data_IF_344294596380
#
_entry.id   IF_344294596380
#
_cell.length_a   1.000
_cell.length_b   1.000
_cell.length_c   1.000
_cell.angle_alpha   90.00
_cell.angle_beta   90.00
_cell.angle_gamma   90.00
#
_symmetry.space_group_name_H-M   'P 1'
#
loop_
_entity.id
_entity.type
_entity.pdbx_description
1 polymer ?
#
# COMPACT_ATOMS: atom_id res chain seq x y z
N UNK A 1 27.90 -10.94 -15.08
CA UNK A 1 28.66 -12.08 -14.19
C UNK A 1 28.45 -10.99 -12.65
N UNK A 2 27.70 -11.71 -11.76
CA UNK A 2 26.72 -11.32 -10.55
C UNK A 2 27.28 -10.56 -9.27
N UNK A 3 28.86 -10.92 -9.58
CA UNK A 3 29.76 -10.45 -8.81
C UNK A 3 29.59 -9.37 -8.38
N UNK A 4 29.71 -8.69 -6.83
CA UNK A 4 30.11 -6.76 -7.21
C UNK A 4 28.89 -6.44 -7.85
N UNK A 5 27.82 -6.66 -8.52
CA UNK A 5 27.13 -5.60 -8.70
C UNK A 5 25.98 -5.18 -8.39
N UNK A 6 26.11 -4.02 -8.77
CA UNK A 6 25.57 -2.50 -8.07
C UNK A 6 23.96 -2.84 -7.75
N UNK A 7 22.95 -3.22 -6.90
CA UNK A 7 21.60 -2.84 -6.65
C UNK A 7 21.33 -1.76 -6.55
N UNK A 8 20.49 -0.92 -7.87
CA UNK A 8 19.84 0.36 -8.33
C UNK A 8 19.08 1.20 -7.77
N UNK A 9 18.52 0.49 -6.41
CA UNK A 9 17.63 0.90 -5.48
C UNK A 9 18.01 1.55 -3.83
N UNK A 10 18.11 2.90 -3.53
CA UNK A 10 18.98 3.40 -2.19
C UNK A 10 18.72 2.73 -1.21
N UNK A 11 17.78 1.42 -1.07
CA UNK A 11 17.36 0.95 0.20
C UNK A 11 18.29 -0.14 0.56
N UNK A 12 19.24 -1.25 -0.61
CA UNK A 12 19.53 -2.39 -0.31
C UNK A 12 21.30 -2.13 0.23
N UNK A 13 21.57 -2.37 1.13
CA UNK A 13 22.97 -2.49 2.00
C UNK A 13 23.35 -3.29 1.26
N UNK A 14 23.36 -4.31 0.34
CA UNK A 14 24.22 -5.02 -0.04
C UNK A 14 24.47 -5.38 -1.96
N UNK A 15 25.66 -5.87 -2.24
CA UNK A 15 25.65 -6.04 -3.78
C UNK A 15 24.70 -7.57 -3.64
N UNK A 16 24.48 -7.92 -5.27
CA UNK A 16 23.22 -8.28 -5.04
C UNK A 16 23.98 -9.67 -5.14
N UNK A 17 25.27 -10.42 -5.06
CA UNK A 17 25.42 -11.36 -4.63
C UNK A 17 25.49 -11.89 -2.99
N UNK A 18 26.06 -10.43 -2.37
CA UNK A 18 25.65 -10.90 -0.68
C UNK A 18 24.25 -10.73 -0.14
N UNK A 19 23.58 -9.84 -1.14
CA UNK A 19 21.87 -10.08 -0.77
C UNK A 19 21.22 -11.20 -1.20
N UNK A 20 21.47 -11.97 -1.86
CA UNK A 20 21.00 -13.07 -2.14
C UNK A 20 21.32 -14.14 -1.58
N UNK A 21 22.72 -14.37 -0.80
CA UNK A 21 22.80 -15.44 0.35
C UNK A 21 22.54 -14.65 1.87
N UNK A 22 21.99 -13.58 1.79
CA UNK A 22 21.32 -12.85 3.04
C UNK A 22 19.87 -13.45 3.07
N UNK A 23 19.56 -13.05 1.95
CA UNK A 23 18.19 -13.35 1.93
C UNK A 23 17.85 -15.21 2.05
N UNK A 24 19.00 -15.87 1.36
CA UNK A 24 18.91 -17.08 1.96
C UNK A 24 18.68 -18.01 3.20
N UNK A 25 19.59 -17.13 3.76
CA UNK A 25 19.48 -17.18 5.45
C UNK A 25 18.80 -16.85 6.13
N UNK A 26 17.63 -15.91 5.72
CA UNK A 26 16.33 -15.32 6.53
C UNK A 26 15.30 -16.44 5.56
N UNK A 27 15.68 -16.98 4.57
CA UNK A 27 14.54 -18.00 4.13
C UNK A 27 14.61 -19.66 5.05
N UNK A 28 16.25 -19.60 5.45
CA UNK A 28 16.62 -21.05 6.20
C UNK A 28 15.71 -20.94 7.46
N UNK A 29 15.43 -19.95 7.85
CA UNK A 29 14.54 -19.61 9.47
C UNK A 29 13.31 -19.93 9.05
N UNK A 30 12.66 -19.86 7.99
CA UNK A 30 11.07 -19.79 7.46
C UNK A 30 10.82 -21.26 7.51
N UNK A 31 11.74 -22.37 6.94
CA UNK A 31 11.65 -23.97 6.08
C UNK A 31 10.43 -24.32 6.82
N UNK A 32 9.89 -23.59 8.24
CA UNK A 32 9.11 -24.89 8.71
C UNK A 32 7.89 -24.38 8.20
N UNK A 33 7.47 -23.19 7.78
CA UNK A 33 6.02 -22.50 6.95
C UNK A 33 5.75 -22.70 5.79
N UNK A 34 6.90 -23.82 4.97
CA UNK A 34 6.45 -24.42 3.52
C UNK A 34 6.36 -25.82 3.92
N UNK A 35 6.09 -26.28 2.50
CA UNK A 35 5.66 -27.50 2.30
C UNK A 35 7.27 -28.34 1.58
N UNK A 36 7.76 -27.17 0.95
CA UNK A 36 9.04 -27.44 -0.24
C UNK A 36 10.30 -26.81 0.00
N UNK A 37 10.67 -26.62 1.50
CA UNK A 37 12.17 -25.93 2.35
C UNK A 37 13.20 -25.64 1.07
N UNK A 38 13.55 -27.09 0.48
CA UNK A 38 14.41 -27.08 -1.06
C UNK A 38 13.73 -25.91 -1.84
N UNK A 39 12.62 -25.89 -1.97
CA UNK A 39 12.40 -24.86 -3.21
C UNK A 39 12.71 -23.60 -3.10
N UNK A 40 12.13 -22.79 -1.67
CA UNK A 40 12.25 -21.58 -0.95
C UNK A 40 14.06 -21.41 -0.44
N UNK A 41 14.97 -22.01 -0.17
CA UNK A 41 16.20 -22.00 -0.38
C UNK A 41 16.68 -22.07 -1.80
N UNK A 42 16.43 -22.79 -2.69
CA UNK A 42 17.09 -22.45 -3.92
C UNK A 42 16.37 -20.74 -4.78
N UNK A 43 14.94 -21.01 -4.65
CA UNK A 43 14.31 -19.82 -4.51
C UNK A 43 14.94 -18.37 -4.40
N UNK A 44 15.26 -18.41 -2.98
CA UNK A 44 15.98 -16.98 -2.34
C UNK A 44 17.40 -16.80 -2.93
N UNK A 45 18.11 -17.70 -3.27
CA UNK A 45 19.11 -17.23 -4.17
C UNK A 45 19.53 -17.19 -5.29
N UNK A 46 18.25 -17.57 -5.88
CA UNK A 46 18.13 -17.15 -7.33
C UNK A 46 17.34 -16.36 -7.94
N UNK A 47 16.20 -15.48 -6.89
CA UNK A 47 14.76 -14.71 -7.35
C UNK A 47 15.27 -13.21 -8.43
N UNK A 48 16.41 -12.53 -7.84
CA UNK A 48 17.07 -11.58 -8.35
C UNK A 48 18.48 -11.67 -9.34
N UNK A 49 18.48 -12.59 -9.77
CA UNK A 49 19.66 -13.56 -10.65
C UNK A 49 19.62 -12.79 -11.65
N UNK A 50 18.69 -12.26 -12.28
CA UNK A 50 18.55 -11.23 -13.61
C UNK A 50 19.12 -10.31 -13.45
N UNK A 51 19.50 -9.31 -12.23
CA UNK A 51 19.60 -7.77 -11.95
C UNK A 51 20.97 -7.90 -12.22
N UNK A 52 22.12 -8.71 -12.83
CA UNK A 52 23.26 -8.52 -13.40
C UNK A 52 23.27 -8.33 -14.67
N UNK A 53 22.72 -8.70 -15.37
CA UNK A 53 22.15 -8.50 -17.00
C UNK A 53 21.26 -7.63 -17.39
N UNK A 54 21.64 -6.24 -18.48
CA UNK A 54 20.64 -5.78 -18.65
C UNK A 54 19.51 -5.86 -19.44
N UNK A 55 18.35 -5.35 -19.19
CA UNK A 55 16.88 -5.58 -19.52
C UNK A 55 16.05 -5.78 -18.20
N UNK A 56 14.92 -6.51 -18.46
CA UNK A 56 13.78 -6.55 -17.06
C UNK A 56 14.85 -7.87 -16.54
N UNK A 57 14.92 -7.73 -15.21
CA UNK A 57 15.64 -9.04 -14.63
C UNK A 57 14.95 -9.89 -14.12
N UNK A 58 13.66 -9.41 -14.29
CA UNK A 58 12.42 -11.04 -13.92
C UNK A 58 12.34 -11.57 -15.14
N UNK A 59 12.48 -11.16 -16.54
CA UNK A 59 12.44 -12.17 -17.48
C UNK A 59 13.63 -13.02 -17.85
N UNK A 60 15.04 -12.08 -17.59
CA UNK A 60 16.46 -12.51 -17.62
C UNK A 60 15.99 -13.64 -16.68
N UNK A 61 15.90 -13.41 -15.18
CA UNK A 61 15.86 -14.80 -14.28
C UNK A 61 15.15 -15.97 -14.47
N UNK A 62 14.37 -15.73 -15.04
CA UNK A 62 13.41 -16.66 -15.41
C UNK A 62 14.16 -17.80 -16.20
N UNK A 63 14.67 -17.23 -17.76
CA UNK A 63 15.56 -17.72 -18.42
C UNK A 63 16.34 -18.81 -18.10
N UNK A 64 17.27 -17.80 -16.87
CA UNK A 64 18.49 -18.78 -16.36
C UNK A 64 18.06 -19.88 -15.36
N UNK A 65 17.21 -19.30 -14.84
CA UNK A 65 16.53 -20.28 -13.72
C UNK A 65 15.91 -22.04 -14.41
N UNK A 66 15.78 -21.50 -15.44
CA UNK A 66 14.95 -22.43 -16.46
C UNK A 66 16.42 -23.15 -16.70
N UNK A 67 17.70 -22.99 -17.22
CA UNK A 67 19.09 -23.74 -17.39
C UNK A 67 19.84 -24.34 -15.92
N UNK A 68 19.32 -23.61 -14.74
CA UNK A 68 20.26 -23.71 -14.02
C UNK A 68 19.84 -24.66 -13.05
N UNK A 69 17.83 -24.82 -12.78
CA UNK A 69 17.42 -25.52 -11.91
C UNK A 69 17.72 -27.12 -12.21
N UNK A 70 17.69 -27.71 -13.96
CA UNK A 70 17.76 -28.97 -14.06
C UNK A 70 18.80 -29.31 -13.89
N UNK A 71 20.01 -28.59 -13.56
CA UNK A 71 21.24 -29.18 -12.98
C UNK A 71 21.65 -29.14 -12.11
N UNK A 72 20.99 -28.65 -11.37
CA UNK A 72 20.84 -29.08 -9.37
C UNK A 72 19.89 -30.31 -8.87
N UNK A 73 19.64 -30.75 -10.41
CA UNK A 73 18.58 -32.42 -9.95
C UNK A 73 17.56 -31.81 -9.74
N UNK A 74 16.69 -30.54 -10.11
CA UNK A 74 14.95 -30.55 -10.00
C UNK A 74 14.69 -31.23 -11.10
N UNK A 75 13.48 -31.61 -10.71
CA UNK A 75 12.38 -32.44 -12.57
C UNK A 75 11.58 -30.84 -12.59
N UNK A 76 11.15 -31.27 -13.92
CA UNK A 76 10.23 -30.30 -14.44
C UNK A 76 9.39 -29.47 -13.48
N UNK A 77 8.45 -29.97 -13.16
CA UNK A 77 7.44 -29.62 -12.49
C UNK A 77 8.36 -28.62 -11.16
N UNK A 78 9.07 -29.37 -10.38
CA UNK A 78 9.87 -28.63 -9.32
C UNK A 78 10.86 -27.17 -10.32
N UNK A 79 11.33 -27.03 -11.22
CA UNK A 79 11.86 -26.29 -12.16
C UNK A 79 10.56 -25.14 -12.42
N UNK A 80 9.41 -25.49 -12.58
CA UNK A 80 8.29 -24.42 -13.09
C UNK A 80 8.00 -23.44 -12.26
N UNK A 81 7.81 -24.26 -10.76
CA UNK A 81 7.99 -24.08 -9.33
C UNK A 81 9.02 -22.61 -8.84
N UNK A 82 10.02 -22.81 -9.46
CA UNK A 82 11.28 -21.80 -9.30
C UNK A 82 11.52 -20.94 -10.23
N UNK A 83 10.84 -21.05 -11.32
CA UNK A 83 10.40 -20.12 -12.51
C UNK A 83 9.47 -19.11 -12.11
N UNK A 84 8.23 -19.73 -11.61
CA UNK A 84 7.40 -18.61 -11.06
C UNK A 84 7.62 -18.00 -10.03
N UNK A 85 8.26 -18.55 -9.07
CA UNK A 85 8.67 -17.72 -7.86
C UNK A 85 9.38 -16.69 -8.12
N UNK A 86 10.45 -16.76 -8.79
CA UNK A 86 11.53 -15.64 -10.12
C UNK A 86 10.20 -14.67 -10.56
N UNK A 87 9.50 -15.47 -11.15
CA UNK A 87 8.60 -14.45 -12.31
C UNK A 87 7.66 -13.54 -11.06
N UNK A 88 6.95 -13.90 -9.88
CA UNK A 88 6.42 -13.26 -9.24
C UNK A 88 6.88 -13.22 -7.65
N UNK A 89 8.16 -13.11 -7.86
CA UNK A 89 8.69 -12.21 -6.45
C UNK A 89 8.59 -11.00 -5.83
N UNK A 90 8.40 -9.95 -7.01
CA UNK A 90 7.25 -8.58 -6.33
C UNK A 90 6.03 -8.58 -6.67
N UNK A 91 5.43 -9.56 -6.64
CA UNK A 91 4.20 -9.61 -6.57
C UNK A 91 3.18 -9.53 -5.06
N UNK A 92 3.60 -10.36 -4.34
CA UNK A 92 2.83 -10.22 -3.30
C UNK A 92 2.95 -8.70 -2.51
N UNK A 93 4.64 -8.37 -2.08
CA UNK A 93 5.15 -7.20 -1.62
C UNK A 93 4.61 -5.70 -2.59
N UNK A 94 4.19 -5.88 -3.64
CA UNK A 94 3.52 -4.80 -4.27
C UNK A 94 2.06 -5.38 -4.28
N UNK A 95 1.18 -5.75 -4.34
CA UNK A 95 -0.38 -5.84 -4.12
C UNK A 95 -0.42 -5.63 -2.54
N UNK A 96 0.43 -6.06 -2.04
CA UNK A 96 -0.32 -5.88 -0.38
C UNK A 96 -0.05 -4.47 0.16
N UNK A 97 0.75 -3.69 -0.33
CA UNK A 97 1.01 -2.46 -0.26
C UNK A 97 0.68 -1.43 -1.32
N UNK A 98 -0.04 -1.67 -1.92
CA UNK A 98 -0.25 -0.85 -3.43
C UNK A 98 -1.85 -1.13 -3.82
N UNK A 99 -2.43 -2.05 -3.19
CA UNK A 99 -3.64 -2.36 -3.59
C UNK A 99 -4.61 -2.73 -2.36
N UNK A 100 -5.86 -2.62 -2.30
CA UNK A 100 -6.96 -2.62 -1.82
C UNK A 100 -7.15 -4.37 -1.27
N UNK A 101 -7.13 -4.93 -0.17
CA UNK A 101 -6.53 -6.12 -0.21
C UNK A 101 -8.41 -7.03 -0.07
N UNK A 102 -9.38 -6.08 0.24
CA UNK A 102 -11.02 -6.07 0.07
C UNK A 102 -11.50 -6.16 -0.88
N UNK A 103 -10.75 -5.43 -1.89
CA UNK A 103 -11.20 -5.97 -3.55
C UNK A 103 -11.10 -7.44 -4.22
N UNK A 104 -12.37 -7.92 -3.99
CA UNK A 104 -12.45 -9.63 -4.57
C UNK A 104 -11.45 -9.60 -6.15
N UNK A 105 -10.90 -8.59 -6.79
CA UNK A 105 -10.73 -8.42 -8.05
C UNK A 105 -9.05 -8.57 -7.65
N UNK A 106 -8.52 -8.11 -6.60
CA UNK A 106 -7.07 -7.88 -6.41
C UNK A 106 -7.10 -9.57 -6.19
N UNK A 107 -7.80 -10.12 -5.02
CA UNK A 107 -7.45 -11.35 -4.85
C UNK A 107 -7.53 -12.36 -5.84
N UNK A 108 -8.39 -12.02 -7.09
CA UNK A 108 -8.69 -13.04 -7.85
C UNK A 108 -7.57 -12.53 -8.93
N UNK A 109 -6.76 -11.44 -9.02
CA UNK A 109 -5.62 -11.19 -9.83
C UNK A 109 -4.74 -12.25 -9.08
N UNK A 110 -4.41 -12.54 -8.34
CA UNK A 110 -3.23 -12.76 -7.55
C UNK A 110 -3.53 -14.65 -7.60
N UNK A 111 -4.59 -15.02 -7.09
CA UNK A 111 -4.66 -16.16 -7.37
C UNK A 111 -4.64 -16.46 -9.29
N UNK A 112 -5.34 -16.06 -9.40
CA UNK A 112 -4.66 -16.43 -11.23
C UNK A 112 -3.41 -16.29 -11.60
N UNK A 113 -2.95 -15.58 -10.46
CA UNK A 113 -1.22 -15.57 -11.26
C UNK A 113 -0.17 -16.64 -10.51
N UNK A 114 -0.80 -16.60 -9.39
CA UNK A 114 0.19 -17.97 -8.72
C UNK A 114 -1.56 -19.16 -8.14
N UNK A 115 -1.72 -19.71 -8.77
CA UNK A 115 -2.66 -20.78 -8.50
C UNK A 115 -2.53 -21.86 -7.34
N UNK A 116 -0.94 -22.32 -7.55
CA UNK A 116 -0.88 -23.58 -6.62
C UNK A 116 -1.05 -22.66 -5.02
N UNK A 117 -1.30 -23.51 -4.32
CA UNK A 117 -1.05 -23.12 -3.30
C UNK A 117 0.22 -23.25 -2.58
N UNK A 118 0.48 -24.11 -2.75
CA UNK A 118 1.93 -24.49 -2.21
C UNK A 118 3.19 -23.39 -2.76
N UNK A 119 2.86 -23.30 -4.13
CA UNK A 119 3.68 -22.18 -4.72
C UNK A 119 3.61 -20.59 -3.60
N UNK A 120 2.30 -20.26 -3.70
CA UNK A 120 1.76 -19.30 -2.67
C UNK A 120 2.31 -19.16 -1.62
N UNK A 121 2.75 -19.93 -0.87
CA UNK A 121 2.95 -20.09 0.45
C UNK A 121 4.49 -20.12 0.27
N UNK A 122 5.29 -20.57 -1.05
CA UNK A 122 6.53 -20.48 -0.99
C UNK A 122 6.66 -18.64 -1.03
N UNK A 123 6.26 -18.19 -2.49
CA UNK A 123 6.01 -16.72 -2.59
C UNK A 123 5.96 -16.08 -1.11
N UNK A 124 5.41 -15.80 -0.26
CA UNK A 124 5.30 -15.26 0.90
C UNK A 124 6.45 -15.35 1.78
N UNK A 125 7.04 -16.77 2.04
CA UNK A 125 8.35 -16.62 2.74
C UNK A 125 9.62 -16.51 2.03
N UNK A 126 9.26 -16.40 0.83
CA UNK A 126 10.06 -15.74 -0.15
C UNK A 126 10.60 -14.28 -0.03
N UNK A 127 9.08 -13.39 -0.17
CA UNK A 127 9.09 -12.19 0.52
C UNK A 127 8.93 -11.53 1.47
N UNK A 128 9.60 -12.48 2.65
CA UNK A 128 9.84 -12.10 3.65
C UNK A 128 10.90 -11.85 3.88
N UNK A 129 11.72 -13.14 3.79
CA UNK A 129 13.20 -13.41 3.61
C UNK A 129 13.82 -12.21 2.80
N UNK A 130 13.73 -12.11 1.48
CA UNK A 130 14.02 -10.98 0.85
C UNK A 130 13.51 -9.46 1.30
N UNK A 131 13.02 -8.99 1.54
CA UNK A 131 12.38 -8.17 2.65
C UNK A 131 13.94 -7.92 3.83
N UNK A 132 13.56 -8.81 4.24
CA UNK A 132 14.46 -8.56 5.92
C UNK A 132 15.96 -8.78 5.45
N UNK A 133 16.24 -9.10 4.53
CA UNK A 133 17.87 -9.52 3.18
C UNK A 133 17.76 -7.83 2.99
N UNK A 134 17.26 -7.31 2.34
CA UNK A 134 17.76 -5.77 2.30
C UNK A 134 17.84 -4.99 3.35
N UNK A 135 17.21 -5.18 4.21
CA UNK A 135 17.57 -4.10 5.48
C UNK A 135 16.39 -3.87 6.74
N UNK A 136 16.50 -3.42 7.92
CA UNK A 136 15.92 -3.10 9.16
C UNK A 136 14.88 -2.52 9.02
N UNK A 137 14.97 -1.80 7.85
CA UNK A 137 13.50 -0.59 7.57
C UNK A 137 12.49 -1.31 6.72
N UNK A 138 13.02 -2.39 5.88
CA UNK A 138 12.10 -2.59 4.39
C UNK A 138 10.87 -3.67 5.05
N UNK A 139 11.16 -4.75 6.15
CA UNK A 139 10.40 -5.17 6.81
C UNK A 139 9.55 -4.31 7.89
N UNK A 140 8.12 -5.08 8.00
CA UNK A 140 7.60 -4.29 9.48
C UNK A 140 6.47 -5.60 9.68
N UNK A 141 6.15 -5.60 11.15
CA UNK A 141 4.69 -6.00 11.66
C UNK A 141 3.76 -5.95 10.48
N UNK A 142 3.65 -4.89 10.25
CA UNK A 142 2.37 -4.33 9.60
C UNK A 142 2.38 -5.14 8.34
N UNK A 143 4.02 -4.91 7.13
CA UNK A 143 4.00 -5.38 6.33
C UNK A 143 3.53 -6.91 5.85
N UNK A 144 4.09 -7.40 7.08
CA UNK A 144 4.25 -8.98 7.61
C UNK A 144 2.41 -9.34 7.60
N UNK A 145 1.81 -8.41 8.13
CA UNK A 145 0.20 -8.61 8.60
C UNK A 145 -0.40 -8.32 6.82
N UNK A 146 -0.20 -7.34 6.25
CA UNK A 146 -0.51 -7.48 4.85
C UNK A 146 -0.40 -8.73 4.01
N UNK A 147 1.18 -8.72 3.81
CA UNK A 147 0.71 -9.98 3.13
C UNK A 147 0.03 -11.52 3.74
N UNK A 148 -0.19 -11.38 4.83
CA UNK A 148 -0.49 -12.95 5.40
C UNK A 148 -1.79 -12.55 5.26
N UNK A 149 -2.60 -11.72 5.51
CA UNK A 149 -4.34 -11.15 5.19
C UNK A 149 -4.45 -11.57 3.37
N UNK A 150 -3.48 -11.26 2.61
CA UNK A 150 -3.63 -11.30 1.18
C UNK A 150 -3.57 -13.03 1.30
N UNK A 151 -2.41 -13.97 1.73
CA UNK A 151 -1.94 -15.26 1.52
C UNK A 151 -3.22 -15.78 1.74
N UNK A 152 -4.15 -15.95 3.60
CA UNK A 152 -5.37 -16.11 3.87
C UNK A 152 -6.31 -15.98 2.87
N UNK A 153 -6.65 -14.73 2.32
CA UNK A 153 -7.96 -14.59 1.04
C UNK A 153 -7.69 -15.23 0.45
N UNK A 154 -6.09 -15.41 -0.45
CA UNK A 154 -6.33 -15.98 -2.16
C UNK A 154 -6.58 -17.72 -1.59
N UNK A 155 -6.11 -18.22 -0.10
CA UNK A 155 -5.91 -19.57 -0.10
C UNK A 155 -7.66 -19.91 -0.13
N UNK A 156 -8.39 -18.83 0.87
CA UNK A 156 -10.14 -19.21 1.01
C UNK A 156 -10.70 -19.12 0.10
N UNK A 157 -9.98 -18.29 -0.96
CA UNK A 157 -10.88 -18.30 -3.17
C UNK A 157 -10.67 -19.94 -3.58
N UNK A 158 -9.58 -20.09 -3.27
CA UNK A 158 -8.79 -21.67 -3.74
C UNK A 158 -9.73 -22.77 -3.23
N UNK A 159 -10.04 -22.62 -1.57
CA UNK A 159 -10.96 -23.44 -1.04
C UNK A 159 -12.62 -23.84 -1.51
N UNK A 160 -12.74 -22.77 -2.70
CA UNK A 160 -14.30 -22.34 -2.98
C UNK A 160 -14.91 -21.65 -1.46
N UNK A 161 -14.41 -21.11 -0.42
CA UNK A 161 -14.72 -19.98 0.31
C UNK A 161 -15.27 -18.70 -0.66
N UNK A 162 -16.04 -18.22 -0.45
CA UNK A 162 -17.06 -16.92 -0.98
C UNK A 162 -15.59 -16.05 -0.38
N UNK A 163 -15.39 -14.99 -1.54
CA UNK A 163 -14.40 -14.14 -1.18
C UNK A 163 -14.92 -13.18 0.11
N UNK A 164 -14.44 -13.57 1.20
CA UNK A 164 -15.03 -12.81 2.50
C UNK A 164 -15.45 -11.38 1.95
N UNK A 165 -16.77 -10.78 2.07
CA UNK A 165 -16.63 -9.67 2.00
C UNK A 165 -16.11 -8.48 2.37
N UNK A 166 -15.68 -7.71 1.87
CA UNK A 166 -15.23 -6.01 2.71
C UNK A 166 -15.27 -6.43 3.77
N UNK A 167 -14.50 -6.03 4.60
CA UNK A 167 -13.95 -5.77 6.05
C UNK A 167 -15.15 -5.09 6.50
N UNK A 168 -16.97 -5.52 6.41
CA UNK A 168 -18.07 -4.85 6.48
C UNK A 168 -18.31 -4.64 7.93
N UNK A 169 -18.36 -3.15 7.79
CA UNK A 169 -18.57 -2.85 9.05
C UNK A 169 -19.34 -3.27 10.48
N UNK A 170 -18.44 -3.36 10.93
CA UNK A 170 -18.68 -4.38 12.26
C UNK A 170 -20.12 -4.12 12.72
N UNK A 171 -20.50 -5.03 13.35
CA UNK A 171 -22.05 -4.68 14.08
C UNK A 171 -22.55 -3.43 15.01
N UNK A 172 -21.22 -2.90 15.56
CA UNK A 172 -21.14 -2.11 16.15
C UNK A 172 -20.60 -0.96 15.30
N UNK A 173 -19.92 -0.91 14.71
CA UNK A 173 -20.00 0.02 13.59
C UNK A 173 -21.44 0.62 12.99
N UNK A 174 -22.06 -0.68 12.67
CA UNK A 174 -23.51 -0.36 11.41
C UNK A 174 -24.56 0.27 12.71
N UNK A 175 -24.04 0.05 14.32
CA UNK A 175 -25.19 0.62 14.75
C UNK A 175 -24.71 1.79 15.19
N UNK A 176 -23.78 2.48 15.15
CA UNK A 176 -22.79 3.72 15.86
C UNK A 176 -23.51 4.58 14.69
N UNK A 177 -23.66 4.06 13.40
CA UNK A 177 -24.03 4.56 12.05
C UNK A 177 -25.79 5.06 12.26
N UNK A 178 -26.37 4.45 13.24
CA UNK A 178 -27.58 4.75 13.35
C UNK A 178 -27.93 6.11 13.63
N UNK A 179 -26.88 6.89 14.93
CA UNK A 179 -26.59 7.83 15.26
C UNK A 179 -26.43 9.27 14.31
N UNK A 180 -27.00 10.67 14.57
CA UNK A 180 -26.99 11.32 13.96
C UNK A 180 -25.86 12.50 13.82
N UNK A 181 -24.63 12.46 15.04
CA UNK A 181 -23.80 13.39 14.80
C UNK A 181 -22.87 12.76 14.34
N UNK A 182 -21.40 13.81 13.97
CA UNK A 182 -20.03 13.17 13.78
C UNK A 182 -19.14 12.26 15.53
N UNK A 183 -19.16 11.43 15.17
CA UNK A 183 -18.69 10.49 15.96
C UNK A 183 -17.14 10.19 15.53
N UNK A 184 -16.10 9.78 16.38
CA UNK A 184 -14.66 9.35 16.71
C UNK A 184 -14.27 8.27 17.24
N UNK A 185 -14.25 7.26 16.96
CA UNK A 185 -14.28 5.64 17.73
C UNK A 185 -12.20 5.04 17.61
N UNK A 186 -11.48 4.97 18.89
CA UNK A 186 -10.13 4.74 18.78
C UNK A 186 -9.89 3.80 19.19
N UNK A 187 -9.27 2.58 18.60
CA UNK A 187 -9.00 1.08 18.79
C UNK A 187 -7.42 1.10 19.00
N UNK A 188 -6.91 0.19 20.02
CA UNK A 188 -5.46 -0.11 19.68
C UNK A 188 -5.41 -1.55 18.86
N UNK A 189 -4.48 -1.79 17.72
CA UNK A 189 -4.03 -2.40 17.20
C UNK A 189 -2.37 -2.97 17.10
N UNK A 190 -2.05 -3.51 18.31
CA UNK A 190 -0.57 -3.64 18.16
C UNK A 190 0.21 -2.08 18.30
N UNK A 191 0.86 -2.18 17.31
CA UNK A 191 1.98 -0.68 17.20
C UNK A 191 1.05 0.65 16.43
N UNK A 192 -0.39 -0.26 16.05
CA UNK A 192 -1.01 1.32 14.89
C UNK A 192 -2.26 1.41 15.65
N UNK A 193 -2.75 2.60 15.64
CA UNK A 193 -4.44 2.79 16.61
C UNK A 193 -5.18 2.59 14.86
N UNK A 194 -6.43 1.99 15.40
CA UNK A 194 -7.57 2.45 13.91
C UNK A 194 -8.54 3.17 14.33
N UNK A 195 -8.64 4.17 13.63
CA UNK A 195 -9.58 5.26 13.81
C UNK A 195 -10.56 5.18 12.77
N UNK A 196 -11.39 4.81 13.65
CA UNK A 196 -13.17 5.30 12.80
C UNK A 196 -14.21 6.23 13.03
N UNK A 197 -14.53 6.97 11.61
CA UNK A 197 -14.59 8.15 11.87
C UNK A 197 -15.98 8.25 11.31
N UNK A 198 -17.51 8.38 12.03
CA UNK A 198 -18.98 8.29 11.38
C UNK A 198 -19.41 9.66 11.32
N UNK A 199 -19.97 9.80 10.24
CA UNK A 199 -20.57 11.63 10.04
C UNK A 199 -21.72 11.17 8.51
N UNK A 200 -22.61 12.29 8.63
CA UNK A 200 -23.43 12.20 7.39
C UNK A 200 -22.33 12.30 6.85
N UNK A 201 -23.38 12.28 5.22
CA UNK A 201 -22.28 12.44 3.81
C UNK A 201 -22.01 13.80 3.99
N UNK A 202 -20.99 14.40 3.14
CA UNK A 202 -20.48 15.37 3.00
C UNK A 202 -18.95 15.62 2.30
N UNK A 203 -18.94 16.42 1.12
CA UNK A 203 -17.90 16.69 0.30
C UNK A 203 -16.77 16.72 1.08
N UNK A 204 -15.70 16.39 1.24
CA UNK A 204 -14.46 16.90 2.09
C UNK A 204 -14.23 16.15 2.83
N UNK A 205 -15.27 15.45 3.99
CA UNK A 205 -14.72 14.32 4.91
C UNK A 205 -13.31 14.07 5.29
N UNK A 206 -13.15 12.98 4.12
CA UNK A 206 -11.97 12.17 3.89
C UNK A 206 -10.94 13.20 4.07
N UNK A 207 -10.95 14.54 3.10
CA UNK A 207 -9.47 15.54 3.11
C UNK A 207 -10.05 15.77 4.50
N UNK A 208 -10.90 16.47 5.12
CA UNK A 208 -10.53 17.06 6.74
C UNK A 208 -9.60 16.16 7.11
N UNK A 209 -10.37 15.05 7.53
CA UNK A 209 -9.97 13.69 8.52
C UNK A 209 -9.08 13.66 7.95
N UNK A 210 -7.72 13.56 7.05
CA UNK A 210 -6.79 13.07 6.66
C UNK A 210 -5.67 14.69 7.26
N UNK A 211 -6.15 15.88 7.25
CA UNK A 211 -5.85 16.92 7.71
C UNK A 211 -5.43 16.85 9.09
N UNK A 212 -6.28 16.77 10.05
CA UNK A 212 -6.91 16.77 11.31
C UNK A 212 -5.71 15.44 11.84
N UNK A 213 -5.95 14.65 10.87
CA UNK A 213 -5.03 13.15 11.78
C UNK A 213 -3.03 13.85 11.58
N UNK A 214 -2.61 14.22 10.38
CA UNK A 214 -2.03 15.13 10.26
C UNK A 214 -1.14 16.01 11.27
N UNK A 215 -2.34 17.41 11.36
CA UNK A 215 -2.41 18.05 12.50
C UNK A 215 -1.61 17.31 13.88
N UNK A 216 -2.31 16.17 14.09
CA UNK A 216 -1.80 15.13 15.53
C UNK A 216 -0.59 14.60 15.21
N UNK A 217 0.10 14.78 13.89
CA UNK A 217 1.45 14.14 13.52
C UNK A 217 1.02 12.49 13.81
N UNK A 218 -0.22 11.97 13.30
CA UNK A 218 -0.36 10.45 12.97
C UNK A 218 0.24 10.44 11.76
N UNK A 219 0.99 9.62 11.05
CA UNK A 219 1.27 9.06 9.88
C UNK A 219 -0.02 7.89 9.24
N UNK A 220 -0.51 8.33 8.36
CA UNK A 220 -1.75 7.41 7.26
C UNK A 220 -1.65 6.53 6.79
N UNK A 221 -1.57 4.92 7.10
CA UNK A 221 -1.26 3.73 6.43
C UNK A 221 -2.35 3.15 5.59
N UNK A 222 -3.70 3.51 5.91
CA UNK A 222 -4.86 3.33 5.21
C UNK A 222 -5.65 4.09 5.29
N UNK A 223 -6.81 4.16 4.82
CA UNK A 223 -8.35 5.19 4.60
C UNK A 223 -9.19 4.27 4.04
N UNK A 224 -9.97 3.67 4.84
CA UNK A 224 -11.04 3.21 3.89
C UNK A 224 -12.53 3.58 4.22
N UNK A 225 -13.61 3.90 3.06
CA UNK A 225 -14.53 4.88 3.04
C UNK A 225 -16.28 3.64 2.93
N UNK A 226 -17.22 4.03 3.34
CA UNK A 226 -18.35 2.97 2.66
C UNK A 226 -19.17 3.88 3.22
N UNK A 227 -20.62 4.57 2.10
CA UNK A 227 -21.42 5.40 2.31
C UNK A 227 -22.57 4.13 2.63
N UNK A 228 -23.03 4.44 3.63
CA UNK A 228 -24.73 3.82 4.47
C UNK A 228 -25.79 4.76 4.80
N UNK A 229 -26.51 5.02 3.40
CA UNK A 229 -27.26 6.00 3.30
C UNK A 229 -27.15 7.24 3.19
N UNK A 230 -27.28 7.74 4.75
CA UNK A 230 -26.83 9.48 4.62
C UNK A 230 -25.89 9.45 5.41
N UNK A 231 -25.13 8.45 5.46
CA UNK A 231 -23.69 8.48 6.44
C UNK A 231 -22.51 7.98 5.95
N UNK A 232 -21.14 8.49 6.44
CA UNK A 232 -20.14 7.99 5.95
C UNK A 232 -18.91 7.37 6.78
N UNK A 233 -18.91 6.26 7.32
CA UNK A 233 -18.34 5.54 8.06
C UNK A 233 -16.88 5.10 7.27
N UNK A 234 -15.50 5.70 7.68
CA UNK A 234 -14.06 6.10 7.39
C UNK A 234 -13.87 5.24 8.31
N UNK A 235 -12.45 4.20 7.66
CA UNK A 235 -11.90 3.85 8.90
C UNK A 235 -10.21 3.88 8.37
N UNK A 236 -9.58 3.86 9.29
CA UNK A 236 -8.46 4.72 9.36
C UNK A 236 -7.08 3.80 9.81
N UNK A 237 -6.15 3.21 9.23
CA UNK A 237 -4.82 2.88 10.35
C UNK A 237 -3.94 3.86 10.44
N UNK A 238 -3.66 4.24 11.54
CA UNK A 238 -2.57 5.36 11.63
C UNK A 238 -1.67 4.69 12.85
N UNK A 239 -0.47 5.36 12.31
CA UNK A 239 0.63 5.19 13.41
C UNK A 239 1.11 6.82 13.89
N UNK A 240 1.66 6.96 15.32
CA UNK A 240 2.38 8.41 15.84
C UNK A 240 3.52 8.36 15.08
N UNK A 241 3.93 9.40 14.66
CA UNK A 241 5.08 9.69 14.34
C UNK A 241 6.21 9.81 15.69
N UNK A 242 5.80 10.44 16.98
CA UNK A 242 6.24 10.77 18.20
C UNK A 242 5.23 11.25 19.25
N UNK A 243 4.97 11.02 20.16
CA UNK A 243 4.22 10.53 20.77
C UNK A 243 2.87 9.68 21.41
N UNK A 244 2.18 10.41 22.08
CA UNK A 244 0.93 9.32 22.53
C UNK A 244 -0.24 10.04 21.47
N UNK A 245 -1.19 8.92 20.73
CA UNK A 245 -2.65 8.96 20.17
C UNK A 245 -2.94 10.24 20.84
N UNK A 246 -4.32 11.14 20.81
CA UNK A 246 -4.94 12.02 20.95
C UNK A 246 -5.95 11.32 21.60
N UNK A 247 -6.48 11.80 22.74
CA UNK A 247 -7.96 10.91 22.61
C UNK A 247 -9.44 11.48 21.87
N UNK A 248 -9.95 10.77 21.72
CA UNK A 248 -11.58 10.48 20.71
C UNK A 248 -12.03 12.20 20.46
N UNK A 249 -12.44 12.05 21.65
CA UNK A 249 -12.79 13.57 21.64
C UNK A 249 -12.09 14.60 21.23
N UNK A 250 -10.70 14.41 21.48
CA UNK A 250 -10.27 15.74 21.02
C UNK A 250 -10.04 15.63 19.12
N UNK A 251 -9.83 14.60 18.63
CA UNK A 251 -9.73 14.41 17.08
C UNK A 251 -11.02 14.64 16.60
N UNK A 252 -11.85 13.98 17.99
CA UNK A 252 -13.58 14.63 16.89
C UNK A 252 -13.70 16.21 17.16
N UNK A 253 -13.34 17.10 18.14
CA UNK A 253 -13.62 18.50 18.29
C UNK A 253 -12.61 19.36 17.14
N UNK A 254 -11.81 18.74 16.86
CA UNK A 254 -10.99 19.65 15.58
C UNK A 254 -11.65 18.71 14.20
N UNK A 255 -11.65 17.66 14.12
CA UNK A 255 -12.69 17.51 12.83
C UNK A 255 -14.10 18.40 12.59
N UNK A 256 -14.40 18.56 14.00
CA UNK A 256 -15.72 19.30 13.87
C UNK A 256 -15.55 20.56 13.20
N UNK A 257 -14.49 21.52 13.62
CA UNK A 257 -13.85 22.49 13.37
C UNK A 257 -13.76 22.72 11.81
N UNK A 258 -12.78 21.77 11.99
CA UNK A 258 -12.32 21.92 10.15
C UNK A 258 -13.56 21.79 9.22
N UNK A 259 -14.37 20.74 9.51
CA UNK A 259 -15.78 20.80 8.49
C UNK A 259 -16.46 22.02 8.94
N UNK A 260 -16.60 22.75 9.94
CA UNK A 260 -17.32 24.02 10.31
C UNK A 260 -16.47 25.23 9.70
N UNK A 261 -15.09 24.99 9.00
CA UNK A 261 -14.34 26.02 8.57
C UNK A 261 -13.41 26.88 9.26
N UNK A 262 -14.02 26.60 10.98
CA UNK A 262 -13.11 27.12 12.21
C UNK A 262 -11.42 26.80 12.07
N UNK A 263 -11.44 25.98 11.62
CA UNK A 263 -9.64 25.51 11.73
C UNK A 263 -9.53 25.54 10.44
N UNK A 264 -8.59 26.16 9.97
CA UNK A 264 -7.78 26.32 8.55
C UNK A 264 -6.67 25.48 8.26
N UNK A 265 -6.98 24.18 7.89
CA UNK A 265 -6.29 23.08 7.54
C UNK A 265 -5.29 23.03 6.48
N UNK A 266 -5.84 24.37 5.85
CA UNK A 266 -4.59 24.35 4.53
C UNK A 266 -3.44 25.46 5.15
N UNK A 267 -3.78 26.47 5.64
CA UNK A 267 -2.34 27.52 6.46
C UNK A 267 -2.15 27.09 7.43
N UNK A 268 -2.55 25.75 8.34
CA UNK A 268 -1.86 25.40 9.52
C UNK A 268 -0.51 23.99 8.43
N UNK A 269 -1.58 23.34 7.84
CA UNK A 269 -0.32 22.25 7.25
C UNK A 269 0.62 22.79 6.34
N UNK A 270 0.28 23.91 5.43
CA UNK A 270 1.18 24.67 4.76
C UNK A 270 2.20 25.42 5.72
N UNK A 271 2.13 26.14 6.63
CA UNK A 271 3.30 26.50 7.88
C UNK A 271 4.06 25.52 8.02
N UNK A 272 3.62 24.35 8.52
CA UNK A 272 4.34 22.98 8.99
C UNK A 272 5.74 22.28 7.96
N UNK A 273 4.44 22.85 6.46
CA UNK A 273 5.45 22.46 4.97
C UNK A 273 6.50 23.37 4.84
N UNK A 274 6.45 24.50 5.23
CA UNK A 274 7.57 25.59 4.85
C UNK A 274 8.98 25.73 5.75
N UNK A 275 8.32 25.30 7.68
CA UNK A 275 9.36 25.00 8.11
C UNK A 275 10.16 24.02 8.20
N UNK A 276 9.93 22.91 7.56
CA UNK A 276 10.54 21.99 7.06
C UNK A 276 11.67 22.24 6.09
N UNK A 277 13.08 21.79 6.44
CA UNK A 277 13.61 21.93 5.49
C UNK A 277 13.68 21.46 3.74
N UNK A 278 13.80 22.25 3.63
CA UNK A 278 13.70 21.57 1.80
C UNK A 278 15.10 20.85 1.23
N UNK A 279 14.79 19.38 1.15
CA UNK A 279 15.54 18.53 0.54
C UNK A 279 15.16 18.64 -0.80
N UNK A 280 16.39 18.18 -1.83
CA UNK A 280 16.36 18.01 -3.06
C UNK A 280 15.70 17.05 -3.36
N UNK A 281 14.32 16.63 -3.99
CA UNK A 281 13.31 15.77 -4.18
C UNK A 281 12.81 15.42 -5.72
N UNK A 282 12.25 14.14 -6.16
CA UNK A 282 12.26 14.10 -7.68
C UNK A 282 11.14 14.43 -7.58
N UNK A 283 10.49 14.90 -8.97
CA UNK A 283 9.92 15.59 -9.27
C UNK A 283 8.47 14.60 -8.96
N UNK A 284 7.30 15.51 -8.56
CA UNK A 284 6.69 14.10 -8.41
C UNK A 284 5.54 13.38 -9.39
N UNK A 285 5.38 12.45 -9.34
CA UNK A 285 4.36 11.53 -10.58
C UNK A 285 3.18 11.47 -10.08
N UNK A 286 2.25 11.38 -10.91
CA UNK A 286 0.44 11.09 -10.88
C UNK A 286 -0.15 9.92 -11.88
N UNK A 287 -0.32 8.87 -11.39
CA UNK A 287 -0.26 7.70 -12.92
C UNK A 287 -1.83 7.36 -12.66
N UNK A 288 -2.66 7.28 -13.64
CA UNK A 288 -4.04 5.85 -13.46
C UNK A 288 -3.82 4.94 -13.83
N UNK A 289 -3.97 3.78 -12.98
CA UNK A 289 -3.45 2.70 -13.25
C UNK A 289 -4.97 1.90 -14.11
N UNK A 290 -4.88 1.38 -14.87
CA UNK A 290 -5.26 0.71 -15.97
C UNK A 290 -5.97 -0.47 -15.22
N UNK A 291 -7.32 -1.22 -15.18
CA UNK A 291 -7.47 -2.61 -14.75
C UNK A 291 -7.38 -2.93 -13.45
N UNK A 292 -7.42 -1.89 -12.50
CA UNK A 292 -6.66 -2.19 -10.96
C UNK A 292 -7.88 -2.90 -10.27
N UNK A 293 -9.29 -2.33 -10.36
CA UNK A 293 -10.23 -2.62 -9.81
C UNK A 293 -11.34 -2.61 -10.97
N UNK A 294 -12.11 -3.45 -10.75
CA UNK A 294 -13.57 -3.37 -11.40
C UNK A 294 -14.84 -2.61 -11.30
N UNK A 295 -13.88 -1.91 -9.95
CA UNK A 295 -15.49 -0.88 -9.06
C UNK A 295 -14.88 0.42 -8.97
N UNK A 296 -14.03 0.72 -8.88
CA UNK A 296 -13.26 1.82 -8.94
C UNK A 296 -11.96 2.25 -9.90
N UNK A 297 -11.44 3.65 -10.45
CA UNK A 297 -10.80 3.72 -10.57
C UNK A 297 -9.51 3.94 -10.01
N UNK A 298 -8.09 3.73 -9.95
CA UNK A 298 -7.18 3.98 -9.15
C UNK A 298 -5.82 4.98 -9.65
N UNK A 299 -5.62 5.30 -8.68
CA UNK A 299 -4.80 6.71 -8.73
C UNK A 299 -3.47 6.78 -7.80
N UNK A 300 -2.06 6.47 -8.56
CA UNK A 300 -1.05 5.93 -7.82
C UNK A 300 -0.73 7.93 -7.87
N UNK A 301 0.00 7.89 -6.62
CA UNK A 301 0.68 9.40 -6.35
C UNK A 301 2.22 8.92 -5.72
N UNK A 302 3.21 9.50 -6.30
CA UNK A 302 4.40 9.47 -5.97
C UNK A 302 5.04 11.10 -5.70
N UNK A 303 5.67 11.17 -4.59
CA UNK A 303 5.95 11.96 -3.65
C UNK A 303 6.65 12.23 -3.30
N UNK A 304 7.67 13.40 -2.59
CA UNK A 304 8.25 13.40 -0.83
C UNK A 304 6.99 13.80 -0.23
N UNK A 305 7.55 12.87 0.79
CA UNK A 305 6.49 12.97 1.95
C UNK A 305 6.89 14.18 2.38
N UNK A 306 5.46 14.90 3.35
CA UNK A 306 5.50 16.07 3.41
C UNK A 306 4.39 16.33 4.49
N UNK A 307 4.55 16.97 5.45
CA UNK A 307 2.87 17.22 6.60
C UNK A 307 2.14 17.69 5.59
N UNK A 308 0.49 17.38 5.85
CA UNK A 308 -0.29 17.13 4.90
C UNK A 308 -0.47 16.88 3.31
N UNK A 309 0.27 16.37 2.91
CA UNK A 309 0.36 15.85 1.51
C UNK A 309 -0.82 15.00 1.44
N UNK A 310 -0.85 13.93 2.18
CA UNK A 310 -2.85 13.14 2.06
C UNK A 310 -3.89 14.37 2.09
N UNK A 311 -4.04 15.15 2.94
CA UNK A 311 -5.18 16.21 3.03
C UNK A 311 -4.90 16.55 1.42
N UNK A 312 -3.94 17.60 1.04
CA UNK A 312 -3.92 18.33 -0.11
C UNK A 312 -4.27 17.48 -1.45
N UNK A 313 -3.73 16.19 -1.39
CA UNK A 313 -4.20 15.13 -2.41
C UNK A 313 -5.83 14.87 -2.57
N UNK A 314 -5.96 14.19 -1.47
CA UNK A 314 -7.80 14.13 -1.55
C UNK A 314 -8.51 15.43 -1.06
N UNK A 315 -7.68 16.64 -1.03
CA UNK A 315 -8.69 17.89 -0.95
C UNK A 315 -8.91 18.13 -2.58
N UNK A 316 -8.10 18.15 -3.38
CA UNK A 316 -7.56 17.80 -4.59
C UNK A 316 -8.92 17.21 -5.89
N UNK A 317 -8.75 16.29 -5.38
CA UNK A 317 -9.46 14.72 -5.90
C UNK A 317 -11.16 15.21 -5.48
N UNK A 318 -11.56 15.47 -3.75
CA UNK A 318 -12.95 15.83 -3.54
C UNK A 318 -13.17 17.48 -4.58
N UNK A 319 -12.44 18.18 -4.29
CA UNK A 319 -12.75 19.86 -5.25
C UNK A 319 -13.30 19.21 -6.75
N UNK A 320 -12.39 17.85 -7.53
CA UNK A 320 -12.99 17.67 -9.02
C UNK A 320 -14.34 16.91 -8.67
N UNK A 321 -14.73 16.97 -7.55
CA UNK A 321 -16.13 16.21 -7.39
C UNK A 321 -15.72 14.83 -7.95
N UNK A 322 -15.18 13.87 -7.51
CA UNK A 322 -14.40 12.57 -7.19
C UNK A 322 -14.56 11.98 -5.83
N UNK A 323 -15.30 10.99 -5.67
CA UNK A 323 -15.28 10.25 -4.29
C UNK A 323 -14.26 9.65 -4.52
N UNK A 324 -13.61 9.20 -2.83
CA UNK A 324 -12.14 8.41 -2.59
C UNK A 324 -12.85 7.04 -1.74
N UNK A 325 -12.80 5.76 -2.48
CA UNK A 325 -13.13 5.26 -1.42
C UNK A 325 -12.32 4.53 -1.13
N UNK A 326 -11.16 4.15 -1.11
CA UNK A 326 -9.98 3.69 -0.29
C UNK A 326 -9.00 4.42 -0.84
N UNK A 327 -8.00 4.75 0.61
CA UNK A 327 -6.43 5.24 0.06
C UNK A 327 -5.64 4.49 1.25
N UNK A 328 -4.45 4.42 0.30
CA UNK A 328 -3.22 3.32 0.78
C UNK A 328 -2.08 3.98 0.87
N UNK A 329 -1.53 4.27 1.92
CA UNK A 329 0.09 5.26 2.20
C UNK A 329 1.03 4.53 2.64
N UNK A 330 1.51 4.76 1.08
CA UNK A 330 3.21 3.74 1.69
C UNK A 330 4.29 4.83 1.95
N UNK A 331 5.10 5.24 2.97
CA UNK A 331 6.40 5.93 3.44
C UNK A 331 7.31 4.55 2.40
N UNK A 332 8.10 5.23 1.96
CA UNK A 332 9.17 4.57 1.89
C UNK A 332 10.54 5.55 1.58
N UNK A 333 11.25 5.76 2.91
CA UNK A 333 12.36 6.66 3.21
C UNK A 333 11.47 8.05 3.29
N UNK A 334 12.08 9.16 2.46
CA UNK A 334 11.48 10.08 2.11
C UNK A 334 10.67 10.28 1.42
N UNK A 335 10.48 9.13 0.12
CA UNK A 335 9.04 9.16 -0.51
C UNK A 335 7.79 8.67 -0.62
N UNK A 336 7.44 9.11 -0.87
CA UNK A 336 5.64 8.14 -0.38
C UNK A 336 4.58 7.35 -2.06
N UNK A 337 4.64 6.82 -1.90
CA UNK A 337 3.67 5.32 -2.93
C UNK A 337 2.25 6.22 -2.46
N UNK A 338 1.36 6.40 -2.57
CA UNK A 338 -0.09 6.55 -2.44
C UNK A 338 -0.89 6.18 -3.49
N UNK A 339 -2.00 5.26 -3.09
CA UNK A 339 -2.79 4.90 -3.73
C UNK A 339 -4.41 5.15 -3.49
N UNK A 340 -4.76 5.85 -4.49
CA UNK A 340 -6.16 6.09 -3.78
C UNK A 340 -7.45 5.36 -5.15
N UNK A 341 -8.28 4.58 -4.27
CA UNK A 341 -9.76 3.97 -5.44
C UNK A 341 -10.52 5.20 -5.25
N UNK A 342 -11.00 5.20 -6.19
CA UNK A 342 -11.83 6.76 -7.01
C UNK A 342 -12.84 6.33 -7.34
N UNK A 343 -13.98 6.83 -7.67
CA UNK A 343 -15.39 6.66 -8.12
C UNK A 343 -16.03 7.93 -8.70
N UNK A 344 -17.13 7.81 -9.95
CA UNK A 344 -17.97 8.94 -10.01
C UNK A 344 -18.68 9.07 -8.90
N UNK A 345 -19.45 10.50 -8.92
CA UNK A 345 -20.33 10.78 -7.63
C UNK A 345 -21.51 9.87 -7.74
N UNK A 346 -21.77 8.93 -9.09
CA UNK A 346 -22.61 8.28 -9.36
C UNK A 346 -22.11 7.01 -9.12
N UNK A 347 -21.33 6.58 -8.65
CA UNK A 347 -20.40 5.05 -8.62
C UNK A 347 -19.58 5.19 -9.62
N UNK A 348 -18.58 4.34 -9.11
CA UNK A 348 -18.17 3.28 -10.80
C UNK A 348 -16.67 3.95 -11.12
N UNK A 349 -16.63 3.62 -12.29
CA UNK A 349 -14.76 4.11 -12.86
C UNK A 349 -15.57 4.99 -13.42
N UNK A 350 -14.38 6.31 -13.07
CA UNK A 350 -13.84 7.53 -13.86
C UNK A 350 -14.30 6.88 -15.47
N UNK A 351 -15.07 8.02 -15.87
CA UNK A 351 -14.71 8.55 -17.48
C UNK A 351 -13.56 8.99 -17.84
N UNK A 352 -13.20 8.84 -19.16
CA UNK A 352 -11.54 8.71 -19.29
C UNK A 352 -10.72 10.14 -19.24
N UNK A 353 -11.43 11.10 -20.09
CA UNK A 353 -11.39 12.63 -19.47
C UNK A 353 -10.94 13.15 -18.20
N UNK A 354 -12.15 12.48 -17.52
CA UNK A 354 -12.34 12.79 -15.88
C UNK A 354 -10.99 12.57 -15.38
N UNK A 355 -10.96 11.34 -16.15
CA UNK A 355 -9.70 10.73 -14.90
C UNK A 355 -8.13 11.45 -15.44
N UNK A 356 -7.76 11.80 -16.85
CA UNK A 356 -6.86 12.96 -16.88
C UNK A 356 -7.35 13.82 -16.59
N UNK A 357 -7.73 14.48 -16.56
CA UNK A 357 -8.43 16.01 -15.57
C UNK A 357 -7.82 16.10 -14.06
N UNK A 358 -8.08 14.83 -13.49
CA UNK A 358 -7.85 14.50 -12.23
C UNK A 358 -5.93 14.31 -11.90
N UNK A 359 -5.54 13.37 -12.65
CA UNK A 359 -4.20 13.38 -12.74
C UNK A 359 -3.67 14.78 -13.29
N UNK A 360 -4.20 15.42 -13.75
CA UNK A 360 -3.15 16.84 -13.74
C UNK A 360 -3.91 17.75 -12.89
N UNK A 361 -4.67 17.95 -12.37
CA UNK A 361 -5.08 18.48 -11.33
C UNK A 361 -4.53 18.37 -9.53
N UNK A 362 -4.21 17.09 -9.47
CA UNK A 362 -3.03 16.47 -8.25
C UNK A 362 -1.45 16.42 -8.40
N UNK A 363 -1.04 16.60 -9.96
CA UNK A 363 0.24 16.85 -10.22
C UNK A 363 0.71 18.51 -9.81
N UNK A 364 -0.79 18.68 -10.25
CA UNK A 364 -0.38 20.55 -10.28
C UNK A 364 -0.23 21.36 -8.68
N UNK A 365 -1.15 20.32 -8.08
CA UNK A 365 -1.37 20.57 -6.80
C UNK A 365 0.44 20.77 -5.86
N UNK A 366 0.74 19.36 -6.62
CA UNK A 366 1.69 18.68 -5.78
C UNK A 366 3.04 19.52 -6.19
N UNK A 367 2.92 20.02 -7.47
CA UNK A 367 3.84 20.88 -7.95
C UNK A 367 4.42 22.47 -7.01
N UNK A 368 2.73 23.09 -6.88
CA UNK A 368 2.34 24.38 -7.24
C UNK A 368 3.16 25.05 -5.82
N UNK A 369 2.93 23.92 -4.46
CA UNK A 369 3.32 24.04 -3.10
C UNK A 369 4.83 24.30 -2.61
N UNK A 370 5.74 23.95 -4.34
CA UNK A 370 7.38 24.29 -3.65
C UNK A 370 7.58 25.20 -4.91
N UNK A 371 6.96 26.00 -5.31
CA UNK A 371 7.61 27.55 -5.89
C UNK A 371 8.18 28.03 -5.04
N UNK A 372 9.72 28.29 -5.02
CA UNK A 372 10.15 29.43 -4.56
C UNK A 372 9.69 30.93 -4.49
N UNK A 373 9.57 31.04 -2.86
CA UNK A 373 8.92 32.58 -3.03
C UNK A 373 10.56 33.97 -4.04
N UNK A 374 9.70 34.22 -4.99
CA UNK A 374 10.70 35.05 -5.80
C UNK A 374 10.89 36.18 -5.15
#
# INVERSE_FOLDING_TARGET
MLRCAAQRNPIHMFTVDRHLVEAAIWASALTRRVRRPDLLLIGALVHDIGKARGGDHTEVGMVLVAEIAPRLGFDEADCAVLVDLVRHHLLLPEVATRRDLDDPATIEMVAAAVPDPDTLDLLAALTEADSLATGPSVWSEWKGRLIDTLVERVHSLARGGATLPTPALTDEQRALARGSGLEVLLEADGPATRITVLSPDRVGLLAATAGVLSLHRLGVRSAQTETLGDRVVSVWTVLPTYGDVPAADRVRDDLRRALEGSLDLAELLGRRDSDQRSVPAAAPDVLVVPGASARASVLEVRAHDAPGLLYRVASTISAAGVDITAALVSTLGSEVVDVFYVQSPEGGLLAHDVAVDLRRAVLDALTSSRAPAG
#
